data_IF_400109021578
#
_entry.id   IF_400109021578
#
_cell.length_a   1.000
_cell.length_b   1.000
_cell.length_c   1.000
_cell.angle_alpha   90.00
_cell.angle_beta   90.00
_cell.angle_gamma   90.00
#
_symmetry.space_group_name_H-M   'P 1'
#
loop_
_entity.id
_entity.type
_entity.pdbx_description
1 polymer ?
#
# COMPACT_ATOMS: atom_id res chain seq x y z
N UNK A 1 -5.94 -16.92 -3.47
CA UNK A 1 -6.16 -15.43 -3.35
C UNK A 1 -4.99 -14.24 -3.01
N UNK A 2 -4.37 -13.57 -3.63
CA UNK A 2 -3.39 -13.19 -2.49
C UNK A 2 -4.18 -11.49 -2.09
N UNK A 3 -3.28 -11.27 -0.96
CA UNK A 3 -3.80 -9.67 -0.32
C UNK A 3 -2.84 -8.75 -0.90
N UNK A 4 -3.59 -7.78 -1.63
CA UNK A 4 -2.73 -6.83 -2.13
C UNK A 4 -2.45 -5.98 -1.33
N UNK A 5 -1.21 -5.66 -1.77
CA UNK A 5 -0.33 -4.53 -0.58
C UNK A 5 0.18 -3.45 -1.99
N UNK A 6 -0.06 -2.27 -1.94
CA UNK A 6 0.45 -1.26 -2.71
C UNK A 6 1.86 -0.77 -1.87
N UNK A 7 2.43 -0.56 -2.45
CA UNK A 7 4.02 -0.40 -1.96
C UNK A 7 4.93 1.43 -1.91
N UNK A 8 5.05 1.91 -0.89
CA UNK A 8 5.22 3.32 -0.82
C UNK A 8 6.44 3.00 -0.25
N UNK A 9 7.08 4.42 -0.40
CA UNK A 9 8.87 4.62 -0.05
C UNK A 9 8.80 5.15 1.52
N UNK A 10 7.56 5.69 1.96
CA UNK A 10 7.92 5.90 3.71
C UNK A 10 7.10 5.47 4.22
N UNK A 11 7.21 5.46 5.75
CA UNK A 11 5.76 5.66 6.81
C UNK A 11 5.13 6.76 6.75
N UNK A 12 5.62 8.20 6.46
CA UNK A 12 4.92 9.51 5.87
C UNK A 12 3.60 8.85 4.77
N UNK A 13 3.89 8.79 3.73
CA UNK A 13 3.35 7.91 2.31
C UNK A 13 1.95 7.05 3.09
N UNK A 14 2.79 5.87 3.75
CA UNK A 14 1.88 5.58 4.11
C UNK A 14 0.56 5.50 4.59
N UNK A 15 1.17 6.45 6.06
CA UNK A 15 -0.06 7.09 6.70
C UNK A 15 -1.51 8.00 5.92
N UNK A 16 -0.16 8.61 4.85
CA UNK A 16 -1.10 9.31 4.27
C UNK A 16 -2.38 8.26 3.42
N UNK A 17 -1.79 7.58 2.73
CA UNK A 17 -2.48 6.76 1.65
C UNK A 17 -3.73 5.96 3.06
N UNK A 18 -3.04 5.83 3.68
CA UNK A 18 -4.33 5.26 4.83
C UNK A 18 -5.34 6.03 5.43
N UNK A 19 -5.18 7.47 5.36
CA UNK A 19 -6.07 8.63 5.82
C UNK A 19 -7.08 8.56 4.78
N UNK A 20 -6.10 8.88 3.22
CA UNK A 20 -7.36 9.25 1.85
C UNK A 20 -7.84 8.13 1.68
N UNK A 21 -7.75 6.89 1.98
CA UNK A 21 -8.32 5.91 1.69
C UNK A 21 -9.58 5.01 2.52
N UNK A 22 -9.19 5.88 3.73
CA UNK A 22 -10.12 5.78 4.65
C UNK A 22 -11.40 6.88 4.80
N UNK A 23 -10.72 8.55 3.95
CA UNK A 23 -11.74 9.36 3.47
C UNK A 23 -12.93 8.91 2.69
N UNK A 24 -12.81 8.01 1.89
CA UNK A 24 -13.20 7.35 0.10
C UNK A 24 -13.96 5.86 1.03
N UNK A 25 -13.93 5.98 2.16
CA UNK A 25 -14.48 4.65 2.53
C UNK A 25 -14.13 3.40 2.22
N UNK A 26 -12.63 3.17 2.17
CA UNK A 26 -11.78 2.38 1.64
C UNK A 26 -10.99 2.12 3.07
N UNK A 27 -11.07 0.86 3.66
CA UNK A 27 -9.91 0.12 4.31
C UNK A 27 -8.67 -0.04 4.01
N UNK A 28 -7.69 0.07 5.12
CA UNK A 28 -6.15 -0.22 4.30
C UNK A 28 -5.48 0.07 5.74
N UNK A 29 -4.42 -0.82 5.55
CA UNK A 29 -4.01 -1.36 6.87
C UNK A 29 -2.35 -0.99 6.54
N UNK A 30 -1.52 -0.22 7.45
CA UNK A 30 -0.54 0.09 6.91
C UNK A 30 0.92 -1.28 7.79
N UNK A 31 1.57 -1.53 6.69
CA UNK A 31 2.46 -2.90 7.20
C UNK A 31 3.93 -2.71 6.89
N UNK A 32 4.58 -2.84 7.45
CA UNK A 32 6.28 -2.23 7.68
C UNK A 32 6.41 -3.64 6.00
N UNK A 33 7.74 -3.45 5.34
CA UNK A 33 7.65 -4.80 4.47
C UNK A 33 9.25 -4.36 4.05
N UNK A 34 9.89 -5.26 5.16
CA UNK A 34 11.10 -5.21 4.91
C UNK A 34 12.10 -6.38 3.49
N UNK A 35 11.38 -6.67 3.17
CA UNK A 35 11.56 -7.39 2.45
C UNK A 35 11.46 -8.34 1.20
N UNK A 36 10.32 -6.69 0.60
CA UNK A 36 10.01 -6.90 -0.62
C UNK A 36 10.66 -6.71 -2.09
N UNK A 37 11.90 -6.18 -1.65
CA UNK A 37 13.11 -6.37 -2.84
C UNK A 37 14.53 -6.23 -1.60
N UNK A 38 15.02 -6.62 -2.00
CA UNK A 38 16.21 -7.03 -1.69
C UNK A 38 16.89 -5.44 -2.09
N UNK A 39 17.02 -5.28 -3.31
CA UNK A 39 18.12 -3.74 -3.69
C UNK A 39 17.21 -2.11 -3.03
N UNK A 40 15.83 -2.33 -2.42
CA UNK A 40 15.19 -1.31 -1.76
C UNK A 40 15.25 -0.69 -0.27
N UNK A 41 16.01 -1.52 0.22
CA UNK A 41 15.72 -1.68 1.75
C UNK A 41 14.23 -1.85 2.16
N UNK A 42 14.15 -1.30 3.47
CA UNK A 42 13.22 -1.18 4.07
C UNK A 42 12.11 -0.19 2.94
N UNK A 43 10.77 -1.02 3.44
CA UNK A 43 9.31 0.29 2.38
C UNK A 43 8.33 0.23 3.43
N UNK A 44 7.62 0.34 2.91
CA UNK A 44 5.74 -0.01 3.45
C UNK A 44 5.26 0.15 2.44
N UNK A 45 4.28 -1.05 3.19
CA UNK A 45 2.85 -1.81 2.54
C UNK A 45 1.32 -1.36 2.72
N UNK A 46 0.65 -1.32 2.29
CA UNK A 46 -0.91 -0.69 2.21
C UNK A 46 -1.68 -1.49 1.89
N UNK A 47 -2.27 -2.62 3.08
CA UNK A 47 -2.69 -3.43 2.66
C UNK A 47 -4.02 -3.12 2.39
N UNK A 48 -4.88 -3.33 0.96
CA UNK A 48 -6.11 -2.85 0.81
C UNK A 48 -7.00 -4.01 0.50
N UNK A 49 -7.21 -4.76 1.57
CA UNK A 49 -7.93 -5.92 1.50
C UNK A 49 -9.10 -5.65 0.09
N UNK A 50 -9.99 -4.58 0.45
CA UNK A 50 -11.25 -4.50 -1.17
C UNK A 50 -10.87 -3.23 -1.85
N UNK A 51 -10.78 -3.17 -3.02
CA UNK A 51 -10.64 -2.39 -3.69
C UNK A 51 -9.14 -1.37 -3.89
N UNK A 52 -8.17 -2.73 -4.56
CA UNK A 52 -7.13 -2.23 -4.30
C UNK A 52 -7.34 -0.99 -5.41
N UNK A 53 -7.58 -1.64 -6.69
CA UNK A 53 -7.80 -0.94 -7.93
C UNK A 53 -7.66 0.79 -7.81
N UNK A 54 -8.86 1.27 -7.23
CA UNK A 54 -9.67 2.19 -6.95
C UNK A 54 -8.48 2.75 -6.11
N UNK A 55 -7.82 2.39 -5.09
CA UNK A 55 -7.29 3.16 -3.96
C UNK A 55 -6.03 3.01 -4.84
N UNK A 56 -5.18 2.23 -5.55
CA UNK A 56 -3.93 2.66 -6.34
C UNK A 56 -4.17 4.14 -7.18
N UNK A 57 -6.06 4.31 -7.87
CA UNK A 57 -5.56 5.38 -8.53
C UNK A 57 -6.28 6.10 -7.82
N UNK A 58 -7.13 6.69 -6.62
CA UNK A 58 -6.73 7.35 -5.79
C UNK A 58 -5.74 8.20 -5.30
N UNK A 59 -4.57 7.07 -4.89
CA UNK A 59 -3.23 7.50 -4.51
C UNK A 59 -2.06 8.56 -5.20
N UNK A 60 -2.46 7.68 -6.88
CA UNK A 60 -1.83 8.45 -7.75
C UNK A 60 -2.49 9.99 -7.90
N UNK A 61 -3.67 9.95 -7.73
CA UNK A 61 -4.70 11.18 -8.32
C UNK A 61 -4.00 12.25 -6.72
N UNK A 62 -3.44 12.02 -5.86
CA UNK A 62 -3.38 12.61 -5.02
C UNK A 62 -2.00 12.82 -4.99
N UNK A 63 -1.26 12.44 -5.45
CA UNK A 63 0.37 12.73 -5.93
C UNK A 63 1.44 11.59 -4.64
N UNK A 64 0.46 10.35 -4.54
CA UNK A 64 1.14 9.36 -3.83
C UNK A 64 1.90 8.87 -4.91
N UNK A 65 2.96 8.66 -4.73
CA UNK A 65 3.90 7.93 -5.66
C UNK A 65 3.76 6.29 -5.27
N UNK A 66 3.23 5.16 -5.75
CA UNK A 66 3.14 4.09 -5.62
C UNK A 66 3.91 2.99 -6.33
N UNK A 67 4.89 2.59 -5.37
CA UNK A 67 6.42 2.28 -6.26
C UNK A 67 6.01 0.56 -6.50
N UNK A 68 4.71 -0.05 -6.42
CA UNK A 68 4.75 -0.94 -7.06
C UNK A 68 3.54 -1.59 -6.39
N UNK A 69 3.05 -3.01 -7.11
CA UNK A 69 1.94 -3.50 -6.19
C UNK A 69 2.00 -5.01 -5.51
N UNK A 70 2.28 -5.62 -4.93
CA UNK A 70 2.29 -6.77 -4.51
C UNK A 70 0.98 -7.54 -4.11
N UNK A 71 0.68 -9.13 -4.16
CA UNK A 71 -0.22 -9.85 -3.96
C UNK A 71 0.52 -11.13 -3.06
N UNK A 72 -0.01 -11.29 -1.75
CA UNK A 72 0.64 -12.55 -1.29
C UNK A 72 -0.39 -13.32 -0.91
N UNK A 73 -0.56 -14.41 -0.42
CA UNK A 73 -1.22 -15.40 -0.14
C UNK A 73 -0.99 -15.33 1.19
N UNK A 74 -0.73 -14.54 2.33
CA UNK A 74 -0.40 -14.44 3.42
C UNK A 74 0.75 -14.11 4.15
N UNK A 75 0.37 -13.99 5.13
CA UNK A 75 1.74 -13.22 5.95
C UNK A 75 2.75 -14.04 6.65
N UNK A 76 3.85 -14.65 6.26
CA UNK A 76 4.64 -15.53 6.92
C UNK A 76 5.88 -15.27 6.85
#
# INVERSE_FOLDING_TARGET
MGKPFLLVSSITYAMKSRELLFRHGIKAYVERTAHIRENQGCGYGVYVPHGADRAEQLLREAGIRVLGRIERDGWT
#
